data_IF_024660800966
#
_entry.id   IF_024660800966
#
_cell.length_a   1.000
_cell.length_b   1.000
_cell.length_c   1.000
_cell.angle_alpha   90.00
_cell.angle_beta   90.00
_cell.angle_gamma   90.00
#
_symmetry.space_group_name_H-M   'P 1'
#
loop_
_entity.id
_entity.type
_entity.pdbx_description
1 polymer ?
#
# COMPACT_ATOMS: atom_id res chain seq x y z
N UNK A 1 14.10 -6.87 9.18
CA UNK A 1 14.66 -5.56 8.58
C UNK A 1 14.17 -4.96 8.04
N UNK A 2 12.61 -4.66 7.80
CA UNK A 2 12.08 -3.97 7.10
C UNK A 2 11.60 -2.74 7.74
N UNK A 3 11.04 -2.46 8.61
CA UNK A 3 10.28 -1.27 9.22
C UNK A 3 11.34 -0.17 9.34
N UNK A 4 12.17 0.16 9.94
CA UNK A 4 13.75 0.68 10.21
C UNK A 4 14.11 1.41 9.15
N UNK A 5 14.21 0.27 8.03
CA UNK A 5 14.84 0.84 6.61
C UNK A 5 14.09 1.72 6.04
N UNK A 6 12.28 0.98 5.87
CA UNK A 6 11.47 2.17 4.97
C UNK A 6 11.30 3.44 5.88
N UNK A 7 11.33 3.44 7.31
CA UNK A 7 11.42 5.14 8.25
C UNK A 7 12.71 5.75 7.35
N UNK A 8 13.95 4.76 7.48
CA UNK A 8 15.01 5.84 7.15
C UNK A 8 15.35 6.60 5.64
N UNK A 9 14.58 5.74 4.69
CA UNK A 9 14.14 6.53 3.27
C UNK A 9 13.29 7.33 3.63
N UNK A 10 12.00 7.19 4.21
CA UNK A 10 11.04 8.36 4.20
C UNK A 10 12.10 9.60 5.26
N UNK A 11 12.92 9.59 5.86
CA UNK A 11 13.43 10.55 6.44
C UNK A 11 14.17 11.18 5.27
N UNK A 12 14.82 10.29 4.63
CA UNK A 12 16.20 10.54 3.53
C UNK A 12 15.52 11.48 2.44
N UNK A 13 13.86 11.07 2.06
CA UNK A 13 13.38 11.65 1.08
C UNK A 13 12.68 13.25 1.54
N UNK A 14 12.37 13.25 3.00
CA UNK A 14 12.14 14.44 3.59
C UNK A 14 13.16 15.48 3.58
N UNK A 15 13.98 14.91 4.42
CA UNK A 15 15.77 15.87 4.07
C UNK A 15 16.12 16.80 2.79
N UNK A 16 15.57 15.91 1.68
CA UNK A 16 15.38 16.13 0.17
C UNK A 16 14.89 16.95 -0.56
N UNK A 17 13.54 17.04 0.09
CA UNK A 17 12.47 17.87 -0.29
C UNK A 17 13.02 19.36 0.47
N UNK A 18 13.17 19.39 2.16
CA UNK A 18 13.36 20.52 2.65
C UNK A 18 14.84 21.42 1.50
N UNK A 19 15.06 20.63 0.96
CA UNK A 19 16.49 21.31 0.68
C UNK A 19 16.06 21.58 -0.56
N UNK A 20 16.34 23.19 -1.04
CA UNK A 20 16.14 23.51 -2.37
C UNK A 20 17.37 23.74 -3.30
N UNK A 21 17.69 22.75 -3.78
CA UNK A 21 18.68 22.52 -4.85
C UNK A 21 18.93 23.22 -5.89
N UNK A 22 19.44 23.96 -6.24
CA UNK A 22 19.30 24.74 -7.93
C UNK A 22 20.75 23.99 -8.74
N UNK A 23 20.99 22.63 -8.05
CA UNK A 23 21.66 22.11 -9.54
C UNK A 23 22.07 20.75 -9.11
N UNK A 24 22.35 19.69 -9.80
CA UNK A 24 22.39 18.11 -10.05
C UNK A 24 23.60 18.33 -8.95
N UNK A 25 24.82 19.24 -9.11
CA UNK A 25 26.12 19.02 -8.31
C UNK A 25 25.77 19.49 -6.56
N UNK A 26 24.57 20.64 -6.48
CA UNK A 26 24.81 20.85 -5.18
C UNK A 26 23.61 19.31 -4.46
N UNK A 27 22.88 18.71 -5.22
CA UNK A 27 22.07 17.19 -4.88
C UNK A 27 23.10 16.40 -4.38
N UNK A 28 24.46 16.00 -5.23
CA UNK A 28 25.53 15.19 -5.29
C UNK A 28 26.20 15.46 -3.90
N UNK A 29 26.81 16.51 -4.23
CA UNK A 29 27.59 17.02 -2.67
C UNK A 29 26.90 16.78 -1.32
N UNK A 30 25.52 17.40 -1.24
CA UNK A 30 24.61 17.10 -0.19
C UNK A 30 24.61 15.28 0.18
N UNK A 31 23.97 14.89 -0.77
CA UNK A 31 24.14 12.82 -0.42
C UNK A 31 25.22 12.37 0.05
N UNK A 32 26.93 12.94 -0.98
CA UNK A 32 27.61 12.69 -0.41
C UNK A 32 27.90 12.89 1.26
N UNK A 33 27.96 13.92 1.56
CA UNK A 33 27.94 14.64 2.92
C UNK A 33 26.77 13.57 4.08
N UNK A 34 26.03 12.96 3.39
CA UNK A 34 25.28 11.97 4.06
C UNK A 34 25.58 10.46 4.38
N UNK A 35 26.85 10.41 3.47
CA UNK A 35 27.42 8.82 3.30
C UNK A 35 27.84 8.58 4.90
N UNK A 36 28.16 7.64 5.19
CA UNK A 36 28.38 7.23 6.50
C UNK A 36 27.50 7.84 7.91
N UNK A 37 26.75 8.56 7.69
CA UNK A 37 26.01 9.14 8.92
C UNK A 37 24.74 8.93 8.87
N UNK A 38 24.02 8.84 10.46
CA UNK A 38 22.68 8.74 10.72
C UNK A 38 22.03 9.63 9.90
N UNK A 39 20.42 9.26 9.45
CA UNK A 39 19.33 10.02 9.07
C UNK A 39 18.92 10.66 9.92
N UNK A 40 18.82 11.80 9.84
CA UNK A 40 17.96 12.29 11.09
C UNK A 40 16.35 11.79 10.98
N UNK A 41 15.81 11.10 12.06
CA UNK A 41 14.24 11.15 12.10
C UNK A 41 13.79 12.44 12.40
N UNK A 42 12.60 13.00 11.57
CA UNK A 42 11.43 13.18 11.46
C UNK A 42 10.30 13.05 12.90
N UNK A 43 9.95 14.23 13.64
CA UNK A 43 9.14 13.72 14.81
C UNK A 43 7.89 13.87 14.34
N UNK A 44 6.55 12.37 14.67
CA UNK A 44 5.29 12.63 14.44
C UNK A 44 4.82 13.25 13.87
N UNK A 45 4.47 14.12 14.68
CA UNK A 45 3.68 15.14 14.86
C UNK A 45 4.13 16.69 14.28
N UNK A 46 5.62 16.61 13.29
CA UNK A 46 5.92 17.28 12.08
C UNK A 46 5.66 16.51 10.73
N UNK A 47 4.99 15.41 10.62
CA UNK A 47 4.44 14.66 9.96
C UNK A 47 3.01 15.20 9.20
N UNK A 48 2.60 15.79 8.09
CA UNK A 48 1.63 15.70 6.90
C UNK A 48 0.49 14.27 8.02
N UNK A 49 -1.01 14.95 7.47
CA UNK A 49 -1.92 13.32 7.86
C UNK A 49 -1.62 12.43 7.42
N UNK A 50 -1.90 12.57 6.37
CA UNK A 50 -1.44 11.20 5.62
C UNK A 50 -0.22 10.32 5.78
N UNK A 51 1.07 10.91 6.35
CA UNK A 51 1.87 10.73 6.41
C UNK A 51 2.37 9.75 8.07
N UNK A 52 1.15 10.59 8.81
CA UNK A 52 1.17 10.23 9.96
C UNK A 52 0.38 9.16 10.08
N UNK A 53 -0.92 8.99 9.00
CA UNK A 53 -1.99 7.62 8.84
C UNK A 53 -0.66 6.23 8.52
N UNK A 54 0.25 6.86 7.69
CA UNK A 54 1.16 5.66 6.80
C UNK A 54 1.71 5.03 8.00
N UNK A 55 2.73 5.83 9.19
CA UNK A 55 3.14 5.38 10.28
C UNK A 55 2.41 4.42 11.18
N UNK A 56 1.23 5.09 11.58
CA UNK A 56 0.33 4.36 12.63
C UNK A 56 0.08 2.69 11.72
N UNK A 57 -0.02 2.97 10.58
CA UNK A 57 -0.83 1.93 10.03
C UNK A 57 0.75 0.46 9.86
N UNK A 58 2.26 1.54 9.29
CA UNK A 58 3.08 0.28 9.18
C UNK A 58 3.46 -0.33 10.99
N UNK A 59 3.12 0.77 12.23
CA UNK A 59 3.09 0.41 13.44
C UNK A 59 2.03 -1.09 13.13
N UNK A 60 1.05 -0.55 12.76
CA UNK A 60 -0.32 -1.84 13.40
C UNK A 60 -0.35 -2.87 12.66
N UNK A 61 1.20 -3.38 11.74
CA UNK A 61 1.49 -4.62 11.31
C UNK A 61 2.33 -5.51 12.38
N UNK A 62 2.81 -5.48 13.74
CA UNK A 62 3.74 -5.58 14.10
C UNK A 62 3.03 -5.56 15.82
N UNK A 63 2.02 -5.37 15.43
CA UNK A 63 0.70 -5.29 16.61
C UNK A 63 -0.25 -6.35 17.05
N UNK A 64 -0.77 -6.61 18.48
CA UNK A 64 -1.10 -7.77 18.65
C UNK A 64 -2.57 -7.02 17.75
N UNK A 65 -4.00 -7.93 17.48
CA UNK A 65 -5.23 -7.69 16.74
C UNK A 65 -6.16 -5.92 17.16
N UNK A 66 -5.52 -6.10 18.88
CA UNK A 66 -6.06 -5.37 19.68
C UNK A 66 -6.11 -3.49 19.51
N UNK A 67 -4.49 -3.94 19.81
CA UNK A 67 -3.78 -2.63 19.70
C UNK A 67 -3.33 -2.01 18.19
N UNK A 68 -3.36 -3.11 17.42
CA UNK A 68 -3.52 -2.89 15.76
C UNK A 68 -4.89 -1.77 15.16
N UNK A 69 -5.92 -2.32 15.62
CA UNK A 69 -7.47 -1.91 15.72
C UNK A 69 -6.94 -0.10 16.29
N UNK A 70 -6.77 -0.07 17.59
CA UNK A 70 -6.33 1.14 18.20
C UNK A 70 -5.55 2.16 17.17
N UNK A 71 -4.73 1.72 16.59
CA UNK A 71 -4.04 2.60 15.77
C UNK A 71 -4.39 2.63 14.29
N UNK A 72 -5.17 1.84 13.53
CA UNK A 72 -5.94 2.18 12.36
C UNK A 72 -7.27 3.14 12.45
N UNK A 73 -7.83 3.20 13.96
CA UNK A 73 -8.88 4.04 14.21
C UNK A 73 -8.21 5.33 14.25
N UNK A 74 -7.00 5.60 14.31
CA UNK A 74 -6.29 6.93 14.98
C UNK A 74 -6.25 7.61 13.22
N UNK A 75 -5.40 6.31 12.45
CA UNK A 75 -4.73 6.39 10.96
C UNK A 75 -6.27 6.71 10.57
N UNK A 76 -7.46 6.45 10.68
CA UNK A 76 -8.42 6.84 9.80
C UNK A 76 -9.52 8.05 10.27
N UNK A 77 -9.33 8.80 11.65
CA UNK A 77 -9.45 9.52 12.03
C UNK A 77 -8.13 11.21 11.26
N UNK A 78 -7.52 10.75 11.00
CA UNK A 78 -6.36 11.26 10.46
C UNK A 78 -6.60 11.50 8.79
N UNK A 79 -6.79 10.57 8.13
CA UNK A 79 -7.16 10.03 6.62
C UNK A 79 -8.13 9.10 6.57
N UNK A 80 -8.97 9.97 6.62
CA UNK A 80 -10.24 8.44 5.79
C UNK A 80 -10.23 8.19 4.62
N UNK A 81 -9.38 8.30 3.87
CA UNK A 81 -8.92 7.56 2.86
C UNK A 81 -7.08 6.77 2.47
N UNK A 82 -6.71 6.94 3.90
CA UNK A 82 -5.62 5.55 4.17
C UNK A 82 -6.47 4.30 3.51
N UNK A 83 -6.05 3.81 2.60
CA UNK A 83 -6.20 2.40 1.89
C UNK A 83 -5.56 1.46 2.69
N UNK A 84 -4.02 2.07 3.04
CA UNK A 84 -3.73 0.24 3.95
C UNK A 84 -4.65 0.29 5.53
N UNK A 85 -5.10 1.10 6.05
CA UNK A 85 -5.81 0.80 7.30
C UNK A 85 -7.18 -0.33 6.56
N UNK A 86 -7.41 0.32 5.85
CA UNK A 86 -8.75 -0.54 5.20
C UNK A 86 -8.15 -1.92 4.66
N UNK A 87 -7.21 -2.16 3.85
CA UNK A 87 -6.74 -3.41 4.13
C UNK A 87 -6.13 -4.39 5.08
N UNK A 88 -5.79 -3.68 6.35
CA UNK A 88 -5.54 -4.31 7.32
C UNK A 88 -6.50 -4.87 8.37
N UNK A 89 -7.91 -3.36 8.27
CA UNK A 89 -9.07 -4.11 8.80
C UNK A 89 -9.45 -5.30 7.90
N UNK A 90 -9.65 -5.52 6.85
CA UNK A 90 -10.17 -6.89 6.09
C UNK A 90 -9.22 -7.75 6.48
N UNK A 91 -7.79 -7.48 6.92
CA UNK A 91 -6.97 -8.91 7.08
C UNK A 91 -6.92 -9.50 8.63
N UNK A 92 -7.45 -8.75 9.67
CA UNK A 92 -7.94 -8.71 10.70
C UNK A 92 -9.34 -9.69 11.26
N UNK A 93 -10.23 -9.40 10.46
CA UNK A 93 -11.24 -9.92 10.14
C UNK A 93 -11.31 -12.08 9.74
N UNK A 94 -11.74 -12.94 10.85
CA UNK A 94 -11.98 -14.27 10.41
C UNK A 94 -13.17 -14.83 9.28
N UNK A 95 -13.89 -13.90 9.00
CA UNK A 95 -14.96 -14.04 8.31
C UNK A 95 -14.72 -13.22 6.78
N UNK A 96 -14.65 -14.24 5.75
CA UNK A 96 -14.12 -13.51 4.75
C UNK A 96 -14.81 -12.64 3.69
N UNK A 97 -16.08 -12.93 4.35
CA UNK A 97 -17.28 -11.80 3.37
C UNK A 97 -17.25 -10.44 4.55
N UNK A 98 -16.87 -10.24 5.90
CA UNK A 98 -16.84 -9.23 6.52
C UNK A 98 -15.51 -8.78 6.00
N UNK A 99 -14.12 -9.09 5.58
CA UNK A 99 -13.17 -9.15 5.51
C UNK A 99 -13.57 -8.15 4.21
N UNK A 100 -14.17 -8.54 3.16
CA UNK A 100 -14.68 -8.26 1.93
C UNK A 100 -14.95 -6.45 1.89
N UNK A 101 -16.04 -6.28 2.79
CA UNK A 101 -16.58 -5.06 3.09
C UNK A 101 -15.50 -4.13 3.46
N UNK A 102 -14.29 -4.17 4.12
CA UNK A 102 -13.46 -3.29 3.90
C UNK A 102 -12.27 -3.29 2.48
N UNK A 103 -11.99 -4.45 2.22
CA UNK A 103 -11.46 -4.06 0.88
C UNK A 103 -12.38 -3.92 0.19
N UNK A 104 -13.45 -3.57 -0.28
CA UNK A 104 -14.26 -2.78 -1.30
C UNK A 104 -14.52 -1.86 -1.33
N UNK A 105 -14.22 -1.23 0.58
CA UNK A 105 -13.79 0.39 0.57
C UNK A 105 -12.68 0.84 0.23
N UNK A 106 -11.67 -0.13 0.53
CA UNK A 106 -10.15 0.63 0.07
C UNK A 106 -10.32 0.38 -1.96
N UNK A 107 -10.77 -0.82 -2.06
CA UNK A 107 -11.01 -0.30 -4.13
C UNK A 107 -11.50 0.99 -4.31
N UNK A 108 -12.25 1.31 -3.64
CA UNK A 108 -13.61 2.24 -3.94
C UNK A 108 -12.98 3.48 -4.32
N UNK A 109 -12.17 3.58 -3.09
CA UNK A 109 -11.41 4.79 -2.97
C UNK A 109 -10.03 4.45 -3.86
N UNK A 110 -9.40 3.60 -4.04
CA UNK A 110 -8.26 3.42 -5.09
C UNK A 110 -8.72 3.75 -6.05
N UNK A 111 -9.83 3.48 -6.75
CA UNK A 111 -10.78 3.53 -7.59
C UNK A 111 -11.05 5.21 -8.25
N UNK A 112 -11.39 6.02 -7.14
CA UNK A 112 -11.34 7.43 -7.17
C UNK A 112 -10.75 8.00 -6.89
N UNK A 113 -9.23 7.49 -6.64
CA UNK A 113 -7.28 7.92 -6.65
C UNK A 113 -6.90 8.01 -7.58
N UNK A 114 -7.23 6.64 -8.32
CA UNK A 114 -6.66 6.29 -9.31
C UNK A 114 -7.63 6.40 -10.26
N UNK A 115 -7.89 6.88 -11.08
CA UNK A 115 -9.21 7.11 -12.10
C UNK A 115 -8.61 6.53 -13.32
N UNK A 116 -9.85 6.49 -14.26
CA UNK A 116 -9.67 5.70 -15.80
C UNK A 116 -8.26 6.07 -16.38
N UNK A 117 -7.97 7.68 -16.28
CA UNK A 117 -6.71 8.30 -16.65
C UNK A 117 -5.44 7.75 -16.41
N UNK A 118 -4.92 7.72 -15.14
CA UNK A 118 -3.77 7.23 -14.45
C UNK A 118 -3.91 5.94 -14.68
N UNK A 119 -4.97 5.14 -14.29
CA UNK A 119 -4.98 3.84 -14.55
C UNK A 119 -4.49 3.66 -16.45
N UNK A 120 -5.29 4.01 -17.13
CA UNK A 120 -4.72 3.46 -18.94
C UNK A 120 -3.51 4.93 -18.50
N UNK A 121 -2.57 5.17 -18.56
CA UNK A 121 -1.42 6.08 -18.88
C UNK A 121 -0.03 5.06 -17.70
N UNK A 122 -0.91 4.15 -16.39
CA UNK A 122 0.31 3.51 -16.02
C UNK A 122 -0.01 2.12 -16.07
N UNK A 123 -0.86 1.24 -17.00
CA UNK A 123 -0.88 0.27 -17.20
C UNK A 123 0.44 -0.57 -17.05
N UNK A 124 0.68 -1.67 -16.87
CA UNK A 124 1.41 -2.21 -16.74
C UNK A 124 3.03 -2.02 -15.55
N UNK A 125 2.60 -0.97 -15.11
CA UNK A 125 3.57 -0.31 -13.78
C UNK A 125 2.68 0.06 -12.81
N UNK A 126 1.97 -0.54 -12.21
CA UNK A 126 1.19 -0.25 -11.42
C UNK A 126 1.89 -0.26 -9.90
N UNK A 127 2.48 -1.80 -9.88
CA UNK A 127 3.59 -2.49 -8.37
C UNK A 127 4.56 -1.49 -8.52
N UNK A 128 5.04 -0.55 -9.38
CA UNK A 128 6.17 0.26 -9.64
C UNK A 128 6.14 1.38 -8.79
N UNK A 129 4.74 1.95 -8.62
CA UNK A 129 4.19 2.90 -8.05
C UNK A 129 3.55 2.60 -6.68
N UNK A 130 4.24 3.31 -5.50
CA UNK A 130 4.52 2.68 -4.26
C UNK A 130 3.20 3.77 -3.86
N UNK A 131 2.51 4.52 -3.98
CA UNK A 131 1.15 4.81 -3.80
C UNK A 131 -0.04 3.80 -4.52
N UNK A 132 0.43 3.11 -5.37
CA UNK A 132 -0.60 2.28 -5.96
C UNK A 132 -0.88 0.85 -5.28
N UNK A 133 0.08 0.87 -4.45
CA UNK A 133 0.37 -1.08 -3.90
C UNK A 133 -0.91 -0.68 -2.93
N UNK A 134 -1.45 -0.21 -2.38
CA UNK A 134 -2.46 -0.53 -1.09
C UNK A 134 -3.52 -0.81 -1.80
N UNK A 135 -3.67 -0.14 -2.89
CA UNK A 135 -5.12 -0.39 -3.82
C UNK A 135 -5.44 -2.07 -4.65
N UNK A 136 -3.70 -2.45 -4.99
CA UNK A 136 -3.50 -3.55 -5.63
C UNK A 136 -3.30 -4.70 -4.34
N UNK A 137 -3.26 -4.08 -3.21
CA UNK A 137 -3.32 -5.49 -2.42
C UNK A 137 -5.02 -5.69 -1.81
N UNK A 138 -5.83 -4.21 -1.76
CA UNK A 138 -6.97 -4.67 -1.78
C UNK A 138 -7.53 -5.13 -2.83
N UNK A 139 -7.30 -5.84 -3.67
CA UNK A 139 -8.14 -6.31 -4.71
C UNK A 139 -6.93 -7.79 -4.60
N UNK A 140 -6.01 -7.57 -4.64
CA UNK A 140 -5.91 -9.44 -4.24
C UNK A 140 -6.08 -10.00 -3.43
N UNK A 141 -6.52 -9.30 -2.31
CA UNK A 141 -7.29 -9.60 -0.71
C UNK A 141 -8.61 -10.07 -0.73
N UNK A 142 -9.51 -8.99 -2.00
CA UNK A 142 -10.66 -9.51 -2.08
C UNK A 142 -11.15 -10.27 -3.00
N UNK A 143 -10.01 -10.86 -3.78
CA UNK A 143 -10.19 -12.02 -4.56
C UNK A 143 -10.08 -13.07 -4.11
N UNK A 144 -8.92 -13.73 -3.15
CA UNK A 144 -8.75 -14.26 -1.60
C UNK A 144 -10.18 -14.65 -1.05
N UNK A 145 -10.68 -13.55 -1.09
CA UNK A 145 -11.56 -13.56 -0.07
C UNK A 145 -13.24 -14.24 -1.13
N UNK A 146 -13.32 -14.36 -2.56
CA UNK A 146 -14.10 -14.26 -3.12
C UNK A 146 -13.69 -16.10 -3.71
N UNK A 147 -12.98 -16.45 -3.77
CA UNK A 147 -12.17 -17.88 -3.79
C UNK A 147 -13.20 -18.58 -2.71
N UNK A 148 -12.37 -17.90 -1.44
CA UNK A 148 -12.66 -18.28 -0.45
C UNK A 148 -14.18 -19.05 -0.26
N UNK A 149 -15.37 -18.50 -0.80
CA UNK A 149 -16.54 -18.61 -0.59
C UNK A 149 -17.40 -18.78 -2.39
N UNK A 150 -16.20 -19.56 -3.24
CA UNK A 150 -16.56 -20.07 -4.21
C UNK A 150 -17.13 -19.36 -5.58
N UNK A 151 -16.92 -17.99 -4.98
CA UNK A 151 -17.45 -16.92 -6.25
C UNK A 151 -16.25 -17.18 -7.28
N UNK A 152 -15.77 -17.94 -8.23
CA UNK A 152 -14.39 -18.01 -8.70
C UNK A 152 -14.57 -17.36 -9.91
N UNK A 153 -15.82 -17.22 -10.74
CA UNK A 153 -15.76 -16.43 -11.99
C UNK A 153 -14.84 -15.20 -11.76
N UNK A 154 -15.66 -14.29 -10.11
CA UNK A 154 -15.23 -13.26 -10.03
C UNK A 154 -13.82 -13.08 -9.30
N UNK A 155 -13.47 -14.05 -8.53
CA UNK A 155 -11.80 -13.99 -7.99
C UNK A 155 -10.85 -13.92 -9.87
N UNK A 156 -11.51 -15.23 -10.44
CA UNK A 156 -10.71 -14.67 -12.19
C UNK A 156 -10.60 -13.39 -12.73
N UNK A 157 -11.73 -12.42 -12.75
CA UNK A 157 -11.71 -11.63 -13.02
C UNK A 157 -10.90 -10.34 -12.31
N UNK A 158 -11.04 -10.37 -10.88
CA UNK A 158 -9.95 -9.57 -10.10
C UNK A 158 -8.62 -10.13 -10.38
N UNK A 159 -8.28 -10.95 -10.50
CA UNK A 159 -6.74 -11.72 -10.66
C UNK A 159 -6.23 -10.90 -12.54
N UNK A 160 -6.93 -11.20 -13.00
CA UNK A 160 -7.03 -10.77 -14.13
C UNK A 160 -6.45 -9.21 -14.24
N UNK A 161 -7.22 -8.31 -14.25
CA UNK A 161 -7.05 -6.92 -13.98
C UNK A 161 -6.07 -7.08 -13.03
N UNK A 162 -5.38 -7.23 -11.82
CA UNK A 162 -3.93 -7.37 -11.58
C UNK A 162 -3.12 -7.79 -12.32
N UNK A 163 -3.02 -8.89 -13.33
CA UNK A 163 -2.05 -9.42 -14.02
C UNK A 163 -1.79 -7.95 -15.36
N UNK A 164 -3.23 -7.40 -15.85
CA UNK A 164 -2.86 -5.96 -16.44
C UNK A 164 -2.43 -5.12 -16.09
N UNK A 165 -2.60 -4.75 -14.33
CA UNK A 165 -2.08 -3.87 -13.77
C UNK A 165 -0.48 -3.94 -13.32
N UNK A 166 -0.09 -5.19 -13.07
CA UNK A 166 1.17 -5.46 -12.96
C UNK A 166 1.74 -6.86 -13.26
N UNK A 167 2.28 -6.77 -15.17
CA UNK A 167 2.06 -8.24 -16.09
C UNK A 167 3.84 -8.60 -15.80
N UNK A 168 4.63 -8.11 -14.99
CA UNK A 168 5.58 -8.72 -14.08
C UNK A 168 5.18 -9.60 -12.62
N UNK A 169 3.85 -9.88 -12.78
CA UNK A 169 3.86 -10.45 -11.71
C UNK A 169 4.65 -10.09 -10.56
N UNK A 170 4.86 -8.99 -10.23
CA UNK A 170 5.55 -8.90 -8.79
C UNK A 170 4.74 -9.26 -7.41
N UNK A 171 3.67 -9.33 -7.93
CA UNK A 171 2.80 -9.85 -6.38
C UNK A 171 2.30 -11.45 -6.29
N UNK A 172 3.14 -11.97 -7.57
CA UNK A 172 2.73 -13.41 -7.53
C UNK A 172 1.28 -14.08 -7.92
N UNK A 173 0.86 -13.28 -8.26
CA UNK A 173 -0.78 -13.39 -8.91
C UNK A 173 -1.09 -14.50 -9.23
N UNK A 174 -0.32 -15.00 -10.68
CA UNK A 174 -0.14 -15.85 -11.86
C UNK A 174 -0.80 -17.04 -10.62
N UNK A 175 0.15 -17.68 -9.78
CA UNK A 175 -0.32 -18.54 -9.48
C UNK A 175 -1.58 -18.89 -8.66
N UNK A 176 -2.35 -17.58 -7.83
CA UNK A 176 -3.75 -17.72 -7.39
C UNK A 176 -4.76 -17.58 -8.63
N UNK A 177 -4.69 -17.21 -9.98
CA UNK A 177 -5.22 -16.94 -11.02
C UNK A 177 -5.42 -18.68 -11.89
N UNK A 178 -3.94 -19.93 -11.60
CA UNK A 178 -4.11 -20.83 -12.23
C UNK A 178 -5.13 -21.43 -11.79
N UNK A 179 -4.90 -21.67 -9.70
CA UNK A 179 -5.55 -22.27 -8.75
C UNK A 179 -7.37 -21.85 -9.42
N UNK A 180 -7.59 -20.41 -9.12
CA UNK A 180 -9.22 -20.58 -9.91
C UNK A 180 -9.56 -20.77 -11.24
N UNK A 181 -8.65 -20.87 -12.27
CA UNK A 181 -9.11 -21.46 -13.36
C UNK A 181 -9.10 -23.12 -13.69
N UNK A 182 -8.34 -23.50 -12.69
CA UNK A 182 -8.53 -24.99 -12.45
C UNK A 182 -9.24 -25.71 -11.70
N UNK A 183 -10.23 -24.62 -10.83
CA UNK A 183 -11.19 -24.76 -9.67
C UNK A 183 -12.46 -24.94 -10.58
N UNK A 184 -12.55 -24.61 -11.62
CA UNK A 184 -13.68 -24.40 -12.81
C UNK A 184 -13.80 -25.25 -13.33
#
# INVERSE_FOLDING_TARGET
MKKSSNKTISDLQRLLMEQNFQSEEELQKFMESLIGKEIPSFPFDSLDPKEQAKELIMDAYDLSPVQARVNIEQALQLDINCIDAYILLGLLESVPQIGMVFFEKGIAIGRSIFDKKYRAKHKGHFWGLHETRPFMRCLQSYAECLFAIWRVEECVAIYEELIELNPNDSQGVVNQLMHCLITV
#
